data_IF_006233246286
#
_entry.id   IF_006233246286
#
_cell.length_a   1.000
_cell.length_b   1.000
_cell.length_c   1.000
_cell.angle_alpha   90.00
_cell.angle_beta   90.00
_cell.angle_gamma   90.00
#
_symmetry.space_group_name_H-M   'P 1'
#
loop_
_entity.id
_entity.type
_entity.pdbx_description
1 polymer ?
#
# COMPACT_ATOMS: atom_id res chain seq x y z
N UNK A 1 14.32 1.76 -9.40
CA UNK A 1 13.10 2.29 -9.79
C UNK A 1 12.99 2.21 -8.35
N UNK A 2 11.73 3.08 -7.34
CA UNK A 2 11.44 2.67 -5.57
C UNK A 2 9.47 2.72 -6.43
N UNK A 3 9.87 1.47 -5.29
CA UNK A 3 8.18 0.72 -5.87
C UNK A 3 7.35 1.23 -4.89
N UNK A 4 5.90 1.60 -4.67
CA UNK A 4 5.25 2.00 -3.52
C UNK A 4 3.83 1.39 -3.71
N UNK A 5 3.59 0.76 -2.79
CA UNK A 5 2.07 0.00 -2.57
C UNK A 5 1.26 0.71 -2.04
N UNK A 6 0.29 1.42 -2.73
CA UNK A 6 -0.95 2.32 -2.13
C UNK A 6 -2.32 1.35 -1.70
N UNK A 7 -2.28 1.54 -0.47
CA UNK A 7 -3.69 0.63 -0.27
C UNK A 7 -4.72 1.21 0.55
N UNK A 8 -5.68 1.93 -0.65
CA UNK A 8 -6.88 2.77 -0.26
C UNK A 8 -8.36 1.99 -1.04
N UNK A 9 -8.96 1.64 -0.55
CA UNK A 9 -10.56 1.52 -0.61
C UNK A 9 -11.42 2.20 -1.73
N UNK A 10 -11.04 4.06 -1.45
CA UNK A 10 -11.32 5.14 -2.55
C UNK A 10 -10.29 4.49 -3.88
N UNK A 11 -11.38 4.19 -4.90
CA UNK A 11 -10.67 3.40 -6.51
C UNK A 11 -10.19 4.83 -6.74
N UNK A 12 -11.13 6.02 -6.79
CA UNK A 12 -10.56 7.47 -7.41
C UNK A 12 -9.26 7.73 -6.78
N UNK A 13 -9.40 8.16 -5.45
CA UNK A 13 -7.98 8.54 -4.82
C UNK A 13 -7.06 7.51 -4.75
N UNK A 14 -7.14 6.52 -5.01
CA UNK A 14 -6.15 5.33 -5.36
C UNK A 14 -5.55 5.73 -6.45
N UNK A 15 -6.50 5.65 -7.38
CA UNK A 15 -5.86 5.89 -9.05
C UNK A 15 -4.76 7.18 -9.00
N UNK A 16 -5.41 8.28 -8.54
CA UNK A 16 -5.12 9.71 -7.92
C UNK A 16 -3.72 9.66 -7.65
N UNK A 17 -3.47 9.13 -6.60
CA UNK A 17 -2.45 9.11 -5.98
C UNK A 17 -1.02 8.38 -6.76
N UNK A 18 -1.50 7.00 -7.52
CA UNK A 18 -0.79 6.46 -8.09
C UNK A 18 -0.41 6.82 -9.56
N UNK A 19 -1.31 8.09 -9.82
CA UNK A 19 -0.73 8.32 -11.33
C UNK A 19 -0.12 9.16 -10.78
N UNK A 20 -0.33 10.10 -9.49
CA UNK A 20 1.20 11.70 -9.41
C UNK A 20 2.72 10.63 -9.05
N UNK A 21 2.28 9.37 -7.84
CA UNK A 21 3.28 8.92 -8.06
C UNK A 21 4.31 8.70 -9.01
N UNK A 22 3.65 7.78 -9.90
CA UNK A 22 4.37 7.45 -11.15
C UNK A 22 4.73 8.45 -12.17
N UNK A 23 4.09 9.55 -12.14
CA UNK A 23 4.57 11.22 -12.70
C UNK A 23 5.56 11.31 -12.06
N UNK A 24 5.96 11.13 -11.12
CA UNK A 24 7.35 11.84 -9.90
C UNK A 24 8.55 10.76 -10.65
N UNK A 25 8.44 9.62 -10.98
CA UNK A 25 9.08 8.73 -11.44
C UNK A 25 9.54 7.57 -10.27
N UNK A 26 8.34 7.13 -10.06
CA UNK A 26 8.18 6.08 -8.68
C UNK A 26 7.41 4.89 -9.54
N UNK A 27 7.57 3.32 -9.00
CA UNK A 27 6.60 2.82 -9.65
C UNK A 27 5.69 2.62 -9.30
N UNK A 28 4.10 2.82 -8.59
CA UNK A 28 3.06 2.86 -7.91
C UNK A 28 2.24 1.84 -8.13
N UNK A 29 1.88 1.01 -7.38
CA UNK A 29 0.34 -0.07 -7.28
C UNK A 29 -0.68 0.25 -6.52
N UNK A 30 -1.60 0.34 -6.95
CA UNK A 30 -2.93 0.42 -6.10
C UNK A 30 -3.26 -0.99 -5.70
N UNK A 31 -4.19 -0.95 -4.51
CA UNK A 31 -4.91 -2.13 -4.23
C UNK A 31 -6.04 -1.47 -3.17
N UNK A 32 -7.13 -2.08 -3.53
CA UNK A 32 -8.31 -1.25 -2.58
C UNK A 32 -8.60 -2.19 -1.71
N UNK A 33 -7.58 -3.40 -1.11
CA UNK A 33 -8.26 -3.91 0.57
C UNK A 33 -6.60 -4.68 0.99
N UNK A 34 -6.78 -4.35 2.02
CA UNK A 34 -5.97 -5.19 2.96
C UNK A 34 -4.85 -6.65 2.14
N UNK A 35 -6.40 -7.31 2.02
CA UNK A 35 -5.93 -8.78 1.46
C UNK A 35 -5.26 -8.66 0.18
N UNK A 36 -5.44 -8.05 -0.65
CA UNK A 36 -5.19 -7.22 -1.95
C UNK A 36 -3.56 -7.25 -1.70
N UNK A 37 -3.04 -6.24 -0.49
CA UNK A 37 -2.17 -5.78 -0.35
C UNK A 37 -1.18 -6.83 0.21
N UNK A 38 -1.53 -7.45 0.89
CA UNK A 38 -0.65 -9.26 1.43
C UNK A 38 -0.53 -9.83 0.31
N UNK A 39 -0.97 -9.93 -0.61
CA UNK A 39 -0.93 -10.97 -1.57
C UNK A 39 0.01 -9.89 -2.39
N UNK A 40 -0.10 -9.00 -2.92
CA UNK A 40 0.96 -8.14 -3.25
C UNK A 40 2.07 -8.04 -3.05
N UNK A 41 2.49 -7.80 -1.35
CA UNK A 41 3.81 -7.82 -0.79
C UNK A 41 4.09 -9.39 -0.44
N UNK A 42 3.60 -10.13 -0.96
CA UNK A 42 4.07 -11.66 -0.97
C UNK A 42 4.61 -12.07 -1.94
N UNK A 43 4.21 -11.34 -3.59
CA UNK A 43 4.77 -11.61 -4.32
C UNK A 43 5.92 -10.73 -4.90
N UNK A 44 5.83 -9.66 -4.68
CA UNK A 44 6.47 -8.51 -4.70
C UNK A 44 7.60 -8.05 -4.01
N UNK A 45 8.26 -6.98 -4.34
CA UNK A 45 9.01 -6.06 -3.65
C UNK A 45 8.68 -4.72 -3.01
N UNK A 46 8.52 -4.52 -2.01
CA UNK A 46 8.04 -2.51 -2.29
C UNK A 46 9.00 -1.89 -1.09
N UNK A 47 9.40 -0.90 -1.33
CA UNK A 47 10.11 0.08 -0.57
C UNK A 47 9.26 0.78 0.50
N UNK A 48 8.11 1.30 0.14
CA UNK A 48 6.87 2.02 0.81
C UNK A 48 5.33 1.81 0.78
N UNK A 49 4.99 1.71 2.19
CA UNK A 49 3.10 1.34 1.70
C UNK A 49 2.84 2.65 2.43
N UNK A 50 1.56 2.97 1.46
CA UNK A 50 0.96 4.69 1.80
C UNK A 50 -0.27 3.96 2.09
N UNK A 51 -1.11 3.84 3.45
CA UNK A 51 -2.16 3.51 3.95
C UNK A 51 -3.09 4.07 4.64
N UNK A 52 -4.63 4.05 3.66
CA UNK A 52 -6.27 4.58 4.46
C UNK A 52 -5.62 3.75 5.70
N UNK A 53 -5.61 4.46 6.60
CA UNK A 53 -6.57 3.73 8.34
C UNK A 53 -8.11 3.68 8.11
N UNK A 54 -8.54 4.50 7.47
CA UNK A 54 -9.97 4.48 7.37
C UNK A 54 -10.83 3.41 7.11
N UNK A 55 -10.13 2.83 6.01
CA UNK A 55 -10.81 1.65 5.40
C UNK A 55 -11.16 0.81 6.98
N UNK A 56 -13.07 0.52 5.76
CA UNK A 56 -13.97 0.02 7.21
C UNK A 56 -14.04 -1.40 7.41
N UNK A 57 -12.75 -2.12 6.82
CA UNK A 57 -12.80 -3.60 7.08
C UNK A 57 -11.64 -4.04 7.21
N UNK A 58 -10.65 -2.89 7.86
CA UNK A 58 -9.79 -3.33 8.69
C UNK A 58 -9.00 -2.31 9.62
N UNK A 59 -8.82 -2.47 10.80
CA UNK A 59 -7.88 -1.96 11.80
C UNK A 59 -6.54 -1.31 11.10
N UNK A 60 -6.10 0.15 11.21
CA UNK A 60 -5.04 0.68 10.45
C UNK A 60 -3.99 -0.04 11.39
N UNK A 61 -3.83 -0.21 12.64
CA UNK A 61 -3.16 -0.60 13.77
C UNK A 61 -2.79 -2.09 13.13
N UNK A 62 -3.87 -2.69 13.02
CA UNK A 62 -3.94 -4.62 12.62
C UNK A 62 -3.14 -4.49 11.13
N UNK A 63 -3.81 -3.68 10.20
CA UNK A 63 -2.57 -3.80 8.92
C UNK A 63 -1.06 -3.70 9.11
N UNK A 64 -0.98 -2.48 10.02
CA UNK A 64 0.65 -2.07 10.64
C UNK A 64 1.43 -3.74 11.05
N UNK A 65 0.35 -3.84 12.07
CA UNK A 65 1.08 -5.31 12.83
C UNK A 65 1.21 -6.81 11.56
N UNK A 66 0.49 -6.83 10.60
CA UNK A 66 0.34 -8.07 9.87
C UNK A 66 1.58 -7.28 8.73
N UNK A 67 1.59 -6.41 8.14
CA UNK A 67 2.62 -6.04 7.38
C UNK A 67 4.16 -6.24 8.01
N UNK A 68 4.09 -6.15 9.24
CA UNK A 68 5.35 -5.84 9.60
C UNK A 68 6.11 -7.02 9.89
N UNK A 69 5.08 -8.34 9.93
CA UNK A 69 5.20 -9.67 10.44
C UNK A 69 5.93 -10.29 8.81
N UNK A 70 5.38 -9.63 8.04
CA UNK A 70 5.85 -9.81 5.87
C UNK A 70 7.39 -8.89 6.00
N UNK A 71 7.48 -8.06 6.51
CA UNK A 71 8.75 -6.66 6.38
C UNK A 71 8.57 -6.20 7.82
N UNK A 72 9.73 -6.43 8.20
CA UNK A 72 9.88 -5.47 9.27
C UNK A 72 10.37 -4.37 9.08
N UNK A 73 11.09 -3.85 8.20
CA UNK A 73 11.66 -2.52 7.92
C UNK A 73 11.07 -1.82 6.93
N UNK A 74 9.67 -2.25 5.94
CA UNK A 74 9.18 -1.21 5.20
C UNK A 74 8.88 0.07 6.03
N UNK A 75 8.99 1.16 5.43
CA UNK A 75 7.85 2.57 5.90
C UNK A 75 6.36 2.41 5.77
N UNK A 76 5.47 2.70 6.84
CA UNK A 76 4.11 2.91 6.04
C UNK A 76 3.82 3.98 6.78
N UNK A 77 2.93 5.14 5.62
CA UNK A 77 1.97 6.24 5.59
C UNK A 77 1.26 5.82 5.55
#
# INVERSE_FOLDING_TARGET
>A
MIHILVVDDDKNLNQTVCTYLNDCGFEAKGVLSANEAYDEMYNNLYELIISDIMMPEIDGFEFAETVRQVNKQIPIL
#
